data_IF_089623785466
#
_entry.id   IF_089623785466
#
_cell.length_a   1.000
_cell.length_b   1.000
_cell.length_c   1.000
_cell.angle_alpha   90.00
_cell.angle_beta   90.00
_cell.angle_gamma   90.00
#
_symmetry.space_group_name_H-M   'P 1'
#
loop_
_entity.id
_entity.type
_entity.pdbx_description
1 polymer ?
2 non-polymer ?
3 non-polymer ?
4 non-polymer ?
5 non-polymer ?
6 non-polymer ?
7 non-polymer ?
8 water ?
#
# COMPACT_ATOMS: atom_id res chain seq x y z
N UNK A 3 8.60 7.91 2.43
CA UNK A 3 8.25 9.34 2.10
C UNK A 3 7.31 9.40 0.88
N UNK A 4 7.76 8.89 -0.27
CA UNK A 4 6.96 8.90 -1.49
C UNK A 4 5.59 8.23 -1.32
N UNK A 5 5.57 6.97 -0.89
CA UNK A 5 4.27 6.25 -0.73
C UNK A 5 3.40 7.00 0.26
N UNK A 6 4.00 7.45 1.35
CA UNK A 6 3.29 8.24 2.35
C UNK A 6 2.69 9.50 1.80
N UNK A 7 3.46 10.19 0.96
CA UNK A 7 2.95 11.37 0.29
C UNK A 7 1.80 11.01 -0.64
N UNK A 8 1.93 9.90 -1.36
CA UNK A 8 0.85 9.44 -2.22
C UNK A 8 -0.41 9.11 -1.41
N UNK A 9 -0.23 8.44 -0.27
CA UNK A 9 -1.37 8.12 0.59
C UNK A 9 -2.09 9.41 1.03
N UNK A 10 -1.32 10.39 1.48
CA UNK A 10 -1.92 11.64 1.97
C UNK A 10 -2.69 12.37 0.86
N UNK A 11 -2.07 12.53 -0.30
CA UNK A 11 -2.75 13.14 -1.44
C UNK A 11 -4.04 12.42 -1.84
N UNK A 12 -4.04 11.09 -1.83
CA UNK A 12 -5.20 10.36 -2.32
C UNK A 12 -6.31 10.14 -1.29
N UNK A 13 -5.99 10.14 0.00
CA UNK A 13 -6.98 9.79 1.04
C UNK A 13 -7.44 10.93 1.96
N UNK A 14 -6.71 12.04 1.98
CA UNK A 14 -6.93 13.09 3.00
C UNK A 14 -6.48 12.74 4.41
N UNK A 15 -5.92 11.55 4.63
CA UNK A 15 -5.46 11.15 5.95
C UNK A 15 -3.97 11.25 5.98
N UNK A 16 -3.42 11.33 7.18
CA UNK A 16 -2.01 11.14 7.41
C UNK A 16 -1.56 9.74 6.96
N UNK A 17 -0.32 9.63 6.48
CA UNK A 17 0.28 8.33 6.11
C UNK A 17 0.28 7.35 7.29
N UNK A 18 0.49 7.90 8.48
CA UNK A 18 0.56 7.15 9.74
C UNK A 18 -0.71 6.32 10.00
N UNK A 19 -1.86 6.83 9.54
CA UNK A 19 -3.15 6.14 9.69
C UNK A 19 -3.33 4.90 8.82
N UNK A 20 -2.45 4.70 7.85
CA UNK A 20 -2.42 3.46 7.09
C UNK A 20 -1.24 2.59 7.46
N UNK A 21 -0.17 3.19 7.96
CA UNK A 21 1.05 2.46 8.20
C UNK A 21 1.12 1.33 9.16
N UNK A 22 0.07 1.25 9.97
CA UNK A 22 -0.10 0.27 10.97
C UNK A 22 -1.61 0.11 11.03
N UNK A 23 -2.20 -0.49 9.99
CA UNK A 23 -3.62 -0.77 9.99
C UNK A 23 -3.89 -2.24 9.74
N UNK A 24 -4.86 -2.79 10.46
CA UNK A 24 -5.27 -4.18 10.26
C UNK A 24 -4.13 -5.17 10.42
N UNK A 25 -4.17 -6.24 9.64
CA UNK A 25 -3.17 -7.29 9.69
C UNK A 25 -2.09 -7.20 8.61
N UNK A 26 -2.30 -6.38 7.57
CA UNK A 26 -1.36 -6.27 6.44
C UNK A 26 -0.71 -4.91 6.19
N UNK A 27 -1.29 -3.83 6.67
CA UNK A 27 -0.72 -2.50 6.37
C UNK A 27 0.44 -2.28 7.33
N UNK A 28 1.62 -2.03 6.78
CA UNK A 28 2.85 -2.00 7.57
C UNK A 28 3.67 -3.23 7.25
N UNK A 29 4.85 -3.34 7.83
CA UNK A 29 5.80 -4.41 7.45
C UNK A 29 5.24 -5.83 7.69
N UNK A 30 5.30 -6.66 6.65
CA UNK A 30 4.85 -8.04 6.74
C UNK A 30 3.34 -8.15 6.86
N UNK A 31 2.90 -9.23 7.48
CA UNK A 31 1.49 -9.49 7.61
C UNK A 31 1.20 -10.97 7.57
N UNK A 32 0.08 -11.34 8.15
CA UNK A 32 -0.31 -12.74 8.29
C UNK A 32 -1.80 -12.80 8.58
N UNK A 33 -2.37 -13.99 8.44
CA UNK A 33 -3.76 -14.25 8.81
C UNK A 33 -4.74 -13.55 7.86
N UNK A 34 -6.00 -13.43 8.23
CA UNK A 34 -7.00 -12.95 7.30
C UNK A 34 -7.12 -11.42 7.40
N UNK A 35 -7.13 -10.71 6.26
CA UNK A 35 -7.36 -9.26 6.29
C UNK A 35 -8.64 -8.85 7.00
N UNK A 36 -8.58 -7.77 7.77
CA UNK A 36 -9.74 -7.36 8.55
C UNK A 36 -10.88 -6.72 7.75
N UNK A 37 -10.55 -6.05 6.65
CA UNK A 37 -11.53 -5.32 5.86
C UNK A 37 -10.94 -4.98 4.47
N UNK A 38 -11.69 -4.22 3.67
CA UNK A 38 -11.24 -3.95 2.29
C UNK A 38 -9.92 -3.15 2.25
N UNK A 39 -9.78 -2.18 3.16
CA UNK A 39 -8.53 -1.40 3.26
C UNK A 39 -7.34 -2.33 3.52
N UNK A 40 -7.53 -3.31 4.41
CA UNK A 40 -6.47 -4.26 4.74
C UNK A 40 -6.14 -5.14 3.53
N UNK A 41 -7.16 -5.54 2.76
CA UNK A 41 -6.96 -6.25 1.52
C UNK A 41 -6.10 -5.44 0.55
N UNK A 42 -6.27 -4.11 0.52
CA UNK A 42 -5.39 -3.26 -0.33
C UNK A 42 -3.94 -3.51 0.06
N UNK A 43 -3.67 -3.61 1.36
CA UNK A 43 -2.32 -3.86 1.85
C UNK A 43 -1.79 -5.28 1.57
N UNK A 44 -2.65 -6.29 1.74
CA UNK A 44 -2.32 -7.64 1.27
C UNK A 44 -1.89 -7.64 -0.21
N UNK A 45 -2.69 -7.02 -1.07
CA UNK A 45 -2.36 -6.93 -2.51
C UNK A 45 -1.04 -6.18 -2.74
N UNK A 46 -0.83 -5.11 -1.99
CA UNK A 46 0.39 -4.29 -2.11
C UNK A 46 1.64 -5.11 -1.73
N UNK A 47 1.54 -5.90 -0.65
CA UNK A 47 2.61 -6.82 -0.28
C UNK A 47 2.90 -7.82 -1.40
N UNK A 48 1.85 -8.37 -1.99
CA UNK A 48 2.01 -9.29 -3.13
C UNK A 48 2.69 -8.57 -4.30
N UNK A 49 2.27 -7.33 -4.53
CA UNK A 49 2.85 -6.51 -5.62
C UNK A 49 4.36 -6.32 -5.42
N UNK A 50 4.77 -5.92 -4.22
CA UNK A 50 6.18 -5.83 -3.90
C UNK A 50 6.93 -7.16 -4.07
N UNK A 51 6.28 -8.27 -3.70
CA UNK A 51 6.87 -9.60 -3.89
C UNK A 51 7.18 -9.86 -5.35
N UNK A 52 6.24 -9.50 -6.23
CA UNK A 52 6.43 -9.68 -7.67
C UNK A 52 7.62 -8.85 -8.17
N UNK A 53 7.71 -7.62 -7.68
CA UNK A 53 8.83 -6.74 -8.01
C UNK A 53 10.18 -7.29 -7.54
N UNK A 54 10.21 -7.85 -6.33
CA UNK A 54 11.42 -8.48 -5.82
C UNK A 54 11.85 -9.63 -6.74
N UNK A 55 10.89 -10.42 -7.20
CA UNK A 55 11.19 -11.56 -8.08
C UNK A 55 11.73 -11.10 -9.44
N UNK A 56 11.35 -9.89 -9.90
CA UNK A 56 11.92 -9.26 -11.09
C UNK A 56 13.31 -8.62 -10.93
N UNK A 57 13.87 -8.64 -9.72
CA UNK A 57 15.17 -8.07 -9.43
C UNK A 57 15.12 -6.67 -8.84
N UNK A 58 13.92 -6.13 -8.59
CA UNK A 58 13.78 -4.82 -7.99
C UNK A 58 13.87 -4.88 -6.47
N UNK A 59 14.07 -3.71 -5.87
CA UNK A 59 14.10 -3.54 -4.42
C UNK A 59 13.02 -2.52 -3.99
N UNK A 60 11.72 -2.90 -4.12
CA UNK A 60 10.66 -1.90 -3.99
C UNK A 60 10.62 -1.22 -2.63
N UNK A 61 11.11 -1.88 -1.58
CA UNK A 61 11.17 -1.23 -0.26
C UNK A 61 12.11 -0.04 -0.24
N UNK A 62 13.08 -0.04 -1.15
CA UNK A 62 14.09 1.02 -1.23
C UNK A 62 13.96 1.96 -2.43
N UNK A 63 13.16 1.61 -3.43
CA UNK A 63 13.17 2.35 -4.69
C UNK A 63 12.55 3.73 -4.48
N UNK A 64 13.14 4.74 -5.11
CA UNK A 64 12.67 6.12 -5.04
C UNK A 64 12.14 6.47 -6.42
N UNK A 65 10.92 6.99 -6.50
CA UNK A 65 10.31 7.33 -7.80
C UNK A 65 9.74 8.75 -7.79
N UNK A 66 9.22 9.16 -8.94
CA UNK A 66 8.56 10.45 -9.09
C UNK A 66 7.11 10.28 -9.43
N UNK A 67 6.27 11.17 -8.93
CA UNK A 67 4.89 11.15 -9.33
C UNK A 67 4.21 12.46 -9.17
N UNK A 68 3.13 12.63 -9.93
CA UNK A 68 2.27 13.79 -9.80
C UNK A 68 0.84 13.32 -9.72
N UNK A 69 -0.01 14.18 -9.15
CA UNK A 69 -1.44 13.94 -9.06
C UNK A 69 -2.16 15.14 -9.67
N UNK A 70 -2.87 14.89 -10.76
CA UNK A 70 -3.75 15.87 -11.40
C UNK A 70 -5.18 15.33 -11.40
N UNK A 71 -6.05 16.02 -12.13
CA UNK A 71 -7.42 15.58 -12.41
C UNK A 71 -7.48 14.27 -13.21
N UNK A 72 -6.47 14.01 -14.04
CA UNK A 72 -6.41 12.75 -14.82
C UNK A 72 -5.99 11.54 -13.99
N UNK A 73 -5.40 11.79 -12.82
CA UNK A 73 -5.01 10.74 -11.88
C UNK A 73 -3.57 10.85 -11.41
N UNK A 74 -2.98 9.69 -11.13
CA UNK A 74 -1.62 9.57 -10.65
C UNK A 74 -0.78 9.23 -11.85
N UNK A 75 0.25 10.03 -12.09
CA UNK A 75 1.20 9.79 -13.15
C UNK A 75 2.52 9.36 -12.50
N UNK A 76 3.01 8.19 -12.88
CA UNK A 76 4.25 7.64 -12.34
C UNK A 76 5.43 7.91 -13.27
N UNK A 77 6.59 8.11 -12.68
CA UNK A 77 7.83 8.31 -13.44
C UNK A 77 9.05 7.89 -12.66
N UNK A 78 10.17 7.79 -13.37
CA UNK A 78 11.42 7.39 -12.75
C UNK A 78 12.43 7.00 -13.79
N UNK A 79 13.70 7.16 -13.45
CA UNK A 79 14.78 6.83 -14.37
C UNK A 79 14.78 5.34 -14.74
N UNK A 80 14.46 4.48 -13.78
CA UNK A 80 14.52 3.04 -14.03
C UNK A 80 13.15 2.38 -14.03
N UNK A 81 13.07 1.28 -14.76
CA UNK A 81 11.86 0.47 -14.77
C UNK A 81 11.41 0.01 -13.36
N UNK A 82 12.36 -0.37 -12.52
CA UNK A 82 12.05 -0.76 -11.14
C UNK A 82 11.43 0.38 -10.34
N UNK A 83 11.89 1.61 -10.56
CA UNK A 83 11.27 2.78 -9.89
C UNK A 83 9.83 2.95 -10.37
N UNK A 84 9.62 2.83 -11.68
CA UNK A 84 8.29 2.98 -12.23
C UNK A 84 7.33 1.86 -11.77
N UNK A 85 7.84 0.64 -11.69
CA UNK A 85 7.07 -0.51 -11.16
C UNK A 85 6.65 -0.28 -9.71
N UNK A 86 7.57 0.24 -8.92
CA UNK A 86 7.27 0.49 -7.51
C UNK A 86 6.15 1.53 -7.42
N UNK A 87 6.26 2.58 -8.24
CA UNK A 87 5.21 3.60 -8.30
C UNK A 87 3.85 2.99 -8.68
N UNK A 88 3.85 2.04 -9.61
CA UNK A 88 2.60 1.40 -10.04
C UNK A 88 1.99 0.59 -8.91
N UNK A 89 2.79 -0.14 -8.16
CA UNK A 89 2.25 -0.90 -6.99
C UNK A 89 1.64 0.07 -5.96
N UNK A 90 2.37 1.15 -5.68
CA UNK A 90 1.94 2.16 -4.72
C UNK A 90 0.66 2.85 -5.18
N UNK A 91 0.61 3.25 -6.46
CA UNK A 91 -0.57 3.85 -7.06
C UNK A 91 -1.81 2.97 -6.88
N UNK A 92 -1.66 1.70 -7.22
CA UNK A 92 -2.79 0.79 -7.10
C UNK A 92 -3.26 0.74 -5.64
N UNK A 93 -2.32 0.68 -4.70
CA UNK A 93 -2.67 0.63 -3.28
C UNK A 93 -3.35 1.93 -2.84
N UNK A 94 -2.78 3.07 -3.25
CA UNK A 94 -3.34 4.35 -2.83
C UNK A 94 -4.75 4.57 -3.41
N UNK A 95 -4.96 4.16 -4.67
CA UNK A 95 -6.30 4.18 -5.26
C UNK A 95 -7.26 3.25 -4.54
N UNK A 96 -6.75 2.10 -4.15
CA UNK A 96 -7.54 1.14 -3.38
C UNK A 96 -7.95 1.74 -2.02
N UNK A 97 -7.01 2.38 -1.34
CA UNK A 97 -7.34 3.07 -0.09
C UNK A 97 -8.46 4.09 -0.30
N UNK A 98 -8.30 4.96 -1.31
CA UNK A 98 -9.31 5.96 -1.60
C UNK A 98 -10.67 5.34 -1.89
N UNK A 99 -10.70 4.32 -2.73
CA UNK A 99 -11.93 3.63 -3.11
C UNK A 99 -12.68 3.04 -1.90
N UNK A 100 -11.92 2.65 -0.88
CA UNK A 100 -12.48 2.06 0.34
C UNK A 100 -12.58 2.98 1.55
N UNK A 101 -12.52 4.31 1.34
CA UNK A 101 -12.64 5.26 2.47
C UNK A 101 -13.95 5.11 3.25
N UNK A 102 -15.01 4.71 2.54
CA UNK A 102 -16.31 4.42 3.14
C UNK A 102 -16.33 3.38 4.24
N UNK A 103 -15.41 2.41 4.22
CA UNK A 103 -15.33 1.40 5.29
C UNK A 103 -14.08 1.48 6.16
N UNK A 104 -13.19 2.43 5.89
CA UNK A 104 -12.05 2.68 6.77
C UNK A 104 -12.59 2.83 8.21
N UNK A 105 -12.00 2.08 9.14
CA UNK A 105 -12.42 2.13 10.54
C UNK A 105 -11.22 2.44 11.42
N UNK A 106 -11.32 3.54 12.17
CA UNK A 106 -10.26 3.97 13.08
C UNK A 106 -9.87 2.92 14.10
N UNK A 107 -10.79 2.02 14.45
CA UNK A 107 -10.46 0.94 15.39
C UNK A 107 -9.39 -0.06 14.87
N UNK A 108 -9.18 -0.11 13.55
CA UNK A 108 -8.18 -0.98 12.94
C UNK A 108 -6.82 -0.33 12.74
N UNK A 109 -6.72 0.97 13.02
CA UNK A 109 -5.42 1.61 13.06
C UNK A 109 -4.67 1.11 14.32
N UNK A 110 -3.39 0.78 14.19
CA UNK A 110 -2.59 0.25 15.30
C UNK A 110 -3.19 -1.01 15.89
N UNK A 111 -3.62 -1.90 15.00
CA UNK A 111 -4.34 -3.07 15.40
C UNK A 111 -3.36 -4.07 16.05
N UNK A 112 -3.67 -4.56 17.27
CA UNK A 112 -2.77 -5.53 17.91
C UNK A 112 -2.68 -6.81 17.07
N UNK A 113 -1.46 -7.15 16.68
CA UNK A 113 -1.23 -8.23 15.74
C UNK A 113 -1.70 -9.59 16.26
N UNK A 114 -1.73 -9.72 17.58
CA UNK A 114 -2.31 -10.86 18.27
C UNK A 114 -3.75 -11.12 17.87
N UNK A 115 -4.50 -10.08 17.47
CA UNK A 115 -5.89 -10.25 17.04
C UNK A 115 -6.03 -10.78 15.62
N UNK A 116 -4.92 -10.88 14.88
CA UNK A 116 -4.99 -11.43 13.53
C UNK A 116 -5.13 -12.95 13.62
N UNK A 117 -6.22 -13.46 13.07
CA UNK A 117 -6.55 -14.89 13.14
C UNK A 117 -6.98 -15.41 11.78
N UNK A 118 -7.05 -16.73 11.68
CA UNK A 118 -7.47 -17.39 10.46
C UNK A 118 -6.34 -17.67 9.51
N UNK A 119 -6.67 -18.18 8.32
CA UNK A 119 -5.65 -18.50 7.34
C UNK A 119 -5.05 -17.26 6.70
N UNK A 120 -3.94 -17.45 6.00
CA UNK A 120 -3.25 -16.40 5.24
C UNK A 120 -3.63 -16.58 3.77
N UNK A 121 -4.39 -15.63 3.18
CA UNK A 121 -4.77 -15.79 1.78
C UNK A 121 -3.55 -15.70 0.85
N UNK A 122 -3.52 -16.52 -0.22
CA UNK A 122 -2.37 -16.48 -1.12
C UNK A 122 -2.48 -15.24 -2.02
N UNK A 123 -1.39 -14.89 -2.68
CA UNK A 123 -1.39 -13.75 -3.60
C UNK A 123 -2.27 -13.98 -4.83
X LIG B 1 3.97 -6.12 -11.06
X LIG B 1 3.62 -7.48 -11.31
X LIG B 1 2.81 -5.18 -11.35
X LIG B 1 1.63 -5.59 -10.66
X LIG B 1 3.14 -3.76 -10.94
X LIG B 1 2.12 -2.95 -11.47
X LIG C 1 4.79 -4.63 4.11
X LIG C 1 5.84 -4.20 3.57
X LIG C 1 6.95 -4.78 3.61
X LIG C 1 5.76 -2.90 2.76
X LIG C 1 4.63 -2.14 3.29
X LIG C 1 4.81 -1.01 4.06
X LIG C 1 6.05 -0.75 4.67
X LIG C 1 6.22 0.39 5.43
X LIG C 1 5.14 1.23 5.56
X LIG C 1 3.96 0.97 4.96
X LIG C 1 3.76 -0.15 4.21
X LIG C 1 2.46 -0.09 3.79
X LIG C 1 1.74 -0.95 2.99
X LIG C 1 1.07 -0.56 2.03
X LIG C 1 1.69 -2.45 3.29
X LIG C 1 2.28 -2.96 4.24
X LIG C 1 0.98 -3.16 2.42
X LIG C 1 1.93 1.03 4.28
X LIG C 1 0.48 1.50 4.05
X LIG C 1 2.84 1.71 4.99
X LIG C 1 2.76 3.04 5.80
X LIG C 1 3.61 4.11 5.45
X LIG C 1 3.86 4.27 4.09
X LIG C 1 4.68 5.28 3.63
X LIG C 1 5.27 6.17 4.52
X LIG C 1 5.03 6.04 5.88
X LIG C 1 4.20 5.02 6.39
X LIG C 1 4.04 4.97 7.83
X LIG C 1 4.58 3.79 8.33
X LIG C 1 2.82 5.06 8.15
X LIG C 1 4.67 5.98 8.48
X LIG D 1 -13.45 -7.43 3.70
X LIG E 1 -13.93 5.30 12.00
X LIG F 1 2.02 16.65 -7.65
X LIG G 1 -1.31 -5.16 -6.77
X LIG H 1 -4.96 7.36 -11.50
X LIG I 1 2.33 -5.51 4.91
X LIG J 1 8.63 17.47 -3.63
X LIG J 1 7.29 16.82 -4.00
X LIG J 1 9.82 16.51 -3.83
X LIG J 1 9.59 15.59 -4.95
X LIG J 1 10.35 15.57 -6.20
X LIG J 1 9.66 16.39 -7.32
X LIG J 1 11.79 16.04 -5.93
X LIG J 1 10.38 14.12 -6.63
X LIG J 1 7.15 16.71 -5.45
X LIG J 1 6.54 15.58 -6.13
X LIG J 1 7.32 14.27 -5.94
X LIG J 1 6.59 15.98 -7.59
X LIG J 1 5.07 15.49 -5.66
X LIG J 1 7.46 13.42 -7.13
X LIG J 1 7.10 17.31 -7.78
X LIG J 1 4.54 14.15 -5.51
X LIG J 1 10.02 16.03 -8.68
X LIG J 1 12.22 17.06 -6.85
X LIG J 1 9.81 13.22 -5.66
X LIG K 1 14.46 -1.95 -18.18
#
# INVERSE_FOLDING_TARGET
NLVQFGVMIEKMTGKSALQYGDYGCYCGIGGSHWPVDQTDWCCHAHDCCYGRLEKLGCEPKLEKYLFSVSERGIFCAGRTTCQRLTCECDKRAALCFRRNLGTYNRKYAHYPNKLCTGPTPPC
GOL C1 O1 C2 O2 C3 O3
7W3 OAO CAN OAP CAM OAL CAF CAA CAB CAC CAD CAE CAI CAK OAS CAQ OAT NAR CAH CAJ NAG CAU CAV CBA CAZ CAY CAX CAW CBB FBD FBE FBC
CL CL
CL CL
CL CL
CL CL
CL CL
CA CA
B3P C1 C2 C3 N1 C4 C5 C6 C7 N2 C8 C9 C10 C11 O1 O2 O3 O4 O5 O6
NA NA
#
